data_IF_878345544909
#
_entry.id   IF_878345544909
#
_cell.length_a   1.000
_cell.length_b   1.000
_cell.length_c   1.000
_cell.angle_alpha   90.00
_cell.angle_beta   90.00
_cell.angle_gamma   90.00
#
_symmetry.space_group_name_H-M   'P 1'
#
loop_
_entity.id
_entity.type
_entity.pdbx_description
1 polymer ?
#
# COMPACT_ATOMS: atom_id res chain seq x y z
N UNK A 1 43.28 -17.99 -2.80
CA UNK A 1 42.91 -16.69 -1.57
C UNK A 1 41.83 -17.68 -1.32
N UNK A 2 41.56 -18.43 -0.10
CA UNK A 2 40.38 -18.60 0.71
C UNK A 2 38.62 -17.79 0.87
N UNK A 3 37.69 -18.23 0.11
CA UNK A 3 37.13 -17.46 0.40
C UNK A 3 36.30 -18.14 2.13
N UNK A 4 36.40 -17.15 2.97
CA UNK A 4 36.00 -17.50 4.41
C UNK A 4 34.89 -17.55 4.35
N UNK A 5 34.11 -18.45 4.55
CA UNK A 5 32.53 -18.84 4.80
C UNK A 5 32.47 -18.11 6.15
N UNK A 6 31.66 -16.98 5.59
CA UNK A 6 31.35 -16.15 6.80
C UNK A 6 29.99 -17.04 7.01
N UNK A 7 29.95 -17.54 7.92
CA UNK A 7 28.73 -18.23 9.14
C UNK A 7 27.87 -16.86 9.43
N UNK A 8 26.80 -16.37 8.47
CA UNK A 8 25.88 -15.70 8.39
C UNK A 8 25.02 -16.03 9.95
N UNK A 9 25.22 -15.86 11.32
CA UNK A 9 23.89 -16.00 12.12
C UNK A 9 22.79 -15.31 11.40
N UNK A 10 22.15 -16.54 11.16
CA UNK A 10 20.26 -16.58 11.10
C UNK A 10 19.83 -15.84 11.88
N UNK A 11 19.84 -15.93 13.40
CA UNK A 11 19.40 -15.17 14.44
C UNK A 11 19.37 -13.85 13.47
N UNK A 12 20.74 -13.27 13.84
CA UNK A 12 20.65 -12.04 13.36
C UNK A 12 20.41 -11.38 12.18
N UNK A 13 20.12 -11.85 11.35
CA UNK A 13 19.29 -11.61 9.99
C UNK A 13 18.09 -11.84 10.32
N UNK A 14 17.56 -12.47 10.76
CA UNK A 14 15.79 -12.67 11.16
C UNK A 14 16.15 -11.32 12.20
N UNK A 15 16.81 -10.79 12.90
CA UNK A 15 16.48 -9.75 13.88
C UNK A 15 16.43 -8.24 12.86
N UNK A 16 17.18 -8.46 11.69
CA UNK A 16 17.54 -7.12 10.91
C UNK A 16 15.91 -7.35 10.10
N UNK A 17 15.58 -8.33 9.30
CA UNK A 17 14.39 -8.62 9.35
C UNK A 17 13.26 -7.99 9.87
N UNK A 18 12.65 -8.33 11.23
CA UNK A 18 12.10 -7.98 11.84
C UNK A 18 11.68 -6.53 12.56
N UNK A 19 12.81 -5.82 12.40
CA UNK A 19 13.19 -4.41 12.77
C UNK A 19 12.71 -3.67 11.46
N UNK A 20 12.99 -4.44 10.73
CA UNK A 20 12.58 -3.61 8.75
C UNK A 20 11.17 -3.52 8.60
N UNK A 21 10.54 -4.68 9.47
CA UNK A 21 9.58 -5.18 9.18
C UNK A 21 8.32 -3.99 9.99
N UNK A 22 9.01 -4.01 11.17
CA UNK A 22 8.56 -3.65 12.17
C UNK A 22 8.33 -1.67 11.72
N UNK A 23 9.45 -0.91 10.98
CA UNK A 23 9.55 0.08 10.38
C UNK A 23 8.53 0.23 9.31
N UNK A 24 8.39 -0.92 8.79
CA UNK A 24 7.27 -0.99 7.75
C UNK A 24 6.01 -0.92 8.40
N UNK A 25 5.56 -1.86 9.35
CA UNK A 25 4.54 -1.51 9.48
C UNK A 25 3.57 -0.57 9.93
N UNK A 26 4.68 0.23 10.37
CA UNK A 26 4.82 1.86 11.72
C UNK A 26 4.29 2.76 10.04
N UNK A 27 5.19 2.66 9.20
CA UNK A 27 5.19 3.60 7.91
C UNK A 27 3.73 2.83 7.36
N UNK A 28 3.46 1.97 7.15
CA UNK A 28 1.83 1.49 6.10
C UNK A 28 1.01 1.59 7.21
N UNK A 29 0.94 1.80 8.21
CA UNK A 29 -0.30 2.24 9.16
C UNK A 29 -0.43 3.72 9.30
N UNK A 30 0.74 4.56 9.29
CA UNK A 30 0.78 5.82 9.02
C UNK A 30 0.07 6.61 7.74
N UNK A 31 0.46 5.67 6.63
CA UNK A 31 -0.16 6.15 5.34
C UNK A 31 -1.58 5.51 4.91
N UNK A 32 -2.57 4.26 5.75
CA UNK A 32 -3.13 3.99 5.17
C UNK A 32 -4.25 4.36 6.31
N UNK A 33 -4.03 4.74 7.45
CA UNK A 33 -4.71 5.08 8.41
C UNK A 33 -6.04 6.07 7.95
N UNK A 34 -5.27 7.04 7.93
CA UNK A 34 -5.73 8.51 7.31
C UNK A 34 -7.17 8.46 6.45
N UNK A 35 -7.44 7.46 5.65
CA UNK A 35 -8.76 7.33 5.32
C UNK A 35 -9.78 6.73 6.30
N UNK A 36 -9.73 6.08 6.85
CA UNK A 36 -10.97 5.48 7.61
C UNK A 36 -11.19 6.51 8.86
N UNK A 37 -9.85 7.05 9.28
CA UNK A 37 -10.02 7.79 10.70
C UNK A 37 -10.41 9.95 10.07
N UNK A 38 -10.30 9.64 8.98
CA UNK A 38 -10.67 11.13 8.38
C UNK A 38 -12.45 11.49 8.99
N UNK A 39 -13.09 10.53 9.11
CA UNK A 39 -14.60 10.77 9.35
C UNK A 39 -14.47 11.01 10.95
N UNK A 40 -13.52 10.72 11.37
CA UNK A 40 -13.53 11.51 12.61
C UNK A 40 -12.90 12.99 12.93
N UNK A 41 -12.17 12.88 11.72
CA UNK A 41 -11.67 14.44 11.67
C UNK A 41 -11.91 15.67 11.32
N UNK A 42 -12.75 15.51 9.88
CA UNK A 42 -13.47 16.30 9.40
C UNK A 42 -14.08 17.34 9.54
N UNK A 43 -14.58 17.30 11.16
CA UNK A 43 -15.75 18.60 11.75
C UNK A 43 -14.21 19.22 12.56
N UNK A 44 -13.12 18.81 12.96
CA UNK A 44 -12.34 19.62 13.53
C UNK A 44 -11.59 20.64 12.16
N UNK A 45 -11.43 20.09 11.04
CA UNK A 45 -11.11 21.22 9.96
C UNK A 45 -12.37 22.00 9.27
N UNK A 46 -13.53 21.46 9.84
CA UNK A 46 -14.81 21.84 9.22
C UNK A 46 -14.94 21.87 7.54
N UNK A 47 -14.69 20.61 7.34
CA UNK A 47 -14.62 20.41 5.75
C UNK A 47 -14.97 18.69 5.73
N UNK A 48 -15.72 18.43 4.33
CA UNK A 48 -16.65 17.73 4.22
C UNK A 48 -15.94 16.25 4.44
N UNK A 49 -16.27 15.09 4.77
CA UNK A 49 -15.82 13.52 4.97
C UNK A 49 -15.01 13.37 3.63
N UNK A 50 -15.91 13.96 2.42
CA UNK A 50 -15.04 13.40 1.48
C UNK A 50 -13.73 13.67 1.13
N UNK A 51 -13.50 14.97 1.26
CA UNK A 51 -12.27 15.46 1.40
C UNK A 51 -10.87 13.99 2.34
N UNK A 52 -11.35 13.21 2.00
CA UNK A 52 -10.55 12.01 3.01
C UNK A 52 -9.00 11.92 1.67
N UNK A 53 -9.60 11.89 0.45
CA UNK A 53 -9.15 12.12 -0.49
C UNK A 53 -7.89 12.73 -1.14
N UNK A 54 -8.13 13.74 -0.66
CA UNK A 54 -7.32 15.11 -0.87
C UNK A 54 -6.27 14.36 -0.01
N UNK A 55 -6.50 14.29 1.44
CA UNK A 55 -5.48 13.87 2.36
C UNK A 55 -4.81 12.81 1.95
N UNK A 56 -5.21 12.02 1.79
CA UNK A 56 -4.20 10.82 1.44
C UNK A 56 -3.85 10.46 0.15
N UNK A 57 -4.00 11.57 -0.69
CA UNK A 57 -3.55 11.80 -2.03
C UNK A 57 -2.42 12.59 -2.31
N UNK A 58 -2.38 13.78 -1.18
CA UNK A 58 -1.23 14.21 -0.99
C UNK A 58 0.09 13.39 -0.63
N UNK A 59 -0.27 12.88 0.48
CA UNK A 59 0.50 11.97 0.87
C UNK A 59 1.35 10.95 -0.42
N UNK A 60 0.78 10.38 -1.27
CA UNK A 60 0.69 9.44 -2.15
C UNK A 60 1.58 10.10 -3.22
N UNK A 61 1.05 11.68 -3.23
CA UNK A 61 1.94 12.47 -4.07
C UNK A 61 3.61 12.36 -4.37
N UNK A 62 3.31 13.11 -2.82
CA UNK A 62 4.72 13.11 -1.52
C UNK A 62 5.78 11.85 -2.00
N UNK A 63 5.00 10.84 -1.79
CA UNK A 63 5.68 9.58 -1.91
C UNK A 63 6.11 9.51 -3.40
N UNK A 64 5.15 9.93 -4.62
CA UNK A 64 5.53 9.61 -5.76
C UNK A 64 7.38 10.59 -6.11
N UNK A 65 7.12 11.76 -5.66
CA UNK A 65 7.95 12.93 -6.16
C UNK A 65 9.58 12.07 -4.98
N UNK A 66 9.82 11.82 -3.99
CA UNK A 66 10.40 10.76 -2.97
C UNK A 66 10.72 10.15 -3.69
N UNK A 67 10.21 9.10 -4.05
CA UNK A 67 10.25 8.05 -4.93
C UNK A 67 11.72 8.11 -6.43
N UNK A 68 11.02 8.91 -6.92
CA UNK A 68 11.74 9.44 -7.92
C UNK A 68 13.07 9.84 -8.11
N UNK A 69 13.07 11.26 -6.80
CA UNK A 69 14.40 11.47 -6.12
C UNK A 69 15.46 10.47 -5.69
N UNK A 70 14.78 9.58 -4.84
CA UNK A 70 15.14 7.85 -4.35
C UNK A 70 16.08 7.57 -5.17
N UNK A 71 15.18 6.75 -6.57
CA UNK A 71 15.61 6.08 -7.47
C UNK A 71 17.64 6.78 -8.04
N UNK A 72 17.34 7.89 -7.89
CA UNK A 72 18.88 8.73 -8.19
C UNK A 72 19.91 8.96 -7.49
N UNK A 73 19.50 9.11 -5.85
CA UNK A 73 20.50 9.26 -4.95
C UNK A 73 20.78 8.46 -3.96
N UNK A 74 19.51 7.53 -3.76
CA UNK A 74 19.25 6.44 -2.53
C UNK A 74 20.92 5.65 -2.43
N UNK A 75 21.55 5.69 -3.43
CA UNK A 75 22.61 4.20 -3.36
C UNK A 75 23.95 5.35 -2.73
N UNK A 76 23.73 6.64 -2.53
CA UNK A 76 25.11 7.39 -2.26
C UNK A 76 24.70 8.05 -0.93
N UNK A 77 23.67 7.28 -0.26
CA UNK A 77 23.69 7.73 1.18
C UNK A 77 23.48 6.46 1.93
N UNK A 78 23.65 6.66 3.51
CA UNK A 78 23.94 5.84 4.36
C UNK A 78 22.30 5.43 5.21
N UNK A 79 22.26 4.18 4.22
CA UNK A 79 20.94 3.94 4.28
C UNK A 79 20.40 3.73 5.80
N UNK A 80 20.97 3.48 6.81
CA UNK A 80 20.81 3.24 7.95
C UNK A 80 20.16 4.80 8.54
N UNK A 81 20.61 5.60 8.45
CA UNK A 81 20.99 7.08 8.45
C UNK A 81 19.55 7.80 8.17
N UNK A 82 19.46 7.35 6.80
CA UNK A 82 18.29 7.71 6.26
C UNK A 82 17.17 7.55 6.84
N UNK A 83 17.48 6.03 6.85
CA UNK A 83 16.16 5.46 7.65
C UNK A 83 15.54 5.72 8.99
N UNK A 84 16.74 5.74 9.42
CA UNK A 84 16.36 6.32 11.02
C UNK A 84 15.98 8.23 11.04
N UNK A 85 16.54 8.99 10.28
CA UNK A 85 15.92 10.10 10.03
C UNK A 85 14.90 10.17 9.27
N UNK A 86 13.95 9.40 8.73
CA UNK A 86 13.16 9.32 7.80
C UNK A 86 11.72 8.73 9.11
N UNK A 87 11.96 8.19 10.13
CA UNK A 87 11.40 7.31 10.92
C UNK A 87 10.67 8.63 12.14
N UNK A 88 12.28 9.27 12.08
CA UNK A 88 12.20 10.78 12.98
C UNK A 88 11.17 11.57 12.46
N UNK A 89 11.36 12.12 11.13
CA UNK A 89 10.85 13.43 10.72
C UNK A 89 9.33 12.67 10.56
N UNK A 90 9.19 11.41 10.17
CA UNK A 90 7.30 10.94 10.36
C UNK A 90 6.58 11.13 11.38
N UNK A 91 7.41 10.82 12.31
CA UNK A 91 6.76 10.88 13.59
C UNK A 91 6.52 12.00 14.39
N UNK A 92 7.13 13.06 13.99
CA UNK A 92 7.08 14.41 14.18
C UNK A 92 6.42 15.25 13.45
N UNK A 93 6.15 14.67 11.92
CA UNK A 93 4.57 15.35 10.99
C UNK A 93 3.40 14.70 11.20
N UNK A 94 3.33 13.44 11.57
CA UNK A 94 2.34 12.77 12.36
C UNK A 94 1.88 13.30 13.85
N UNK A 95 3.27 13.84 14.59
CA UNK A 95 2.80 14.44 15.92
C UNK A 95 2.20 15.51 15.33
N UNK A 96 2.78 16.40 14.50
CA UNK A 96 1.98 17.96 14.11
C UNK A 96 0.79 17.95 13.72
N UNK A 97 0.53 17.33 13.02
CA UNK A 97 -0.84 16.78 12.13
C UNK A 97 -1.92 17.00 13.50
N UNK A 98 -1.74 16.32 15.33
CA UNK A 98 -2.40 16.56 16.01
C UNK A 98 -2.16 18.12 16.18
N UNK A 99 -1.77 19.14 15.84
CA UNK A 99 -1.62 20.08 16.29
C UNK A 99 -1.92 21.14 15.66
N UNK A 100 -2.97 20.77 14.61
CA UNK A 100 -3.61 21.77 13.75
C UNK A 100 -4.77 21.64 13.44
N UNK A 101 -5.41 22.78 13.45
CA UNK A 101 -6.85 22.71 12.51
C UNK A 101 -7.37 23.38 11.36
N UNK A 102 -6.24 23.51 10.55
CA UNK A 102 -5.94 24.33 9.38
C UNK A 102 -6.00 23.16 8.38
N UNK A 103 -7.20 23.15 7.81
CA UNK A 103 -7.01 22.02 6.49
C UNK A 103 -6.25 22.44 5.58
N UNK A 104 -5.58 23.44 4.97
CA UNK A 104 -4.55 23.84 4.31
C UNK A 104 -2.89 22.86 4.64
N UNK A 105 -2.68 23.42 6.00
CA UNK A 105 -1.87 23.03 7.13
C UNK A 105 -1.55 21.31 7.04
N UNK A 106 -3.13 20.78 7.46
CA UNK A 106 -3.25 19.22 7.18
C UNK A 106 -2.65 18.37 6.05
N UNK A 107 -3.18 19.24 4.66
CA UNK A 107 -2.62 18.57 3.38
C UNK A 107 -1.02 19.02 3.47
N UNK A 108 -0.43 20.15 3.32
CA UNK A 108 1.15 20.41 3.42
C UNK A 108 1.79 19.63 4.56
N UNK A 109 1.18 19.29 5.57
CA UNK A 109 1.95 17.93 6.60
C UNK A 109 1.90 16.17 5.97
N UNK A 110 0.66 16.54 5.46
CA UNK A 110 0.68 15.10 4.50
C UNK A 110 1.22 14.76 3.63
N UNK A 111 1.78 16.02 2.52
CA UNK A 111 2.42 15.72 1.43
C UNK A 111 4.00 15.92 2.15
N UNK A 112 4.79 16.28 3.39
CA UNK A 112 5.95 16.17 3.90
C UNK A 112 5.92 14.83 3.76
N UNK A 113 4.87 14.37 5.01
CA UNK A 113 4.84 12.75 5.48
C UNK A 113 5.31 11.72 4.27
N UNK A 114 4.33 11.81 3.15
CA UNK A 114 4.45 11.15 1.85
C UNK A 114 6.06 11.33 1.03
N UNK A 115 6.65 12.88 1.23
CA UNK A 115 8.28 12.79 0.66
C UNK A 115 8.94 11.85 1.71
N UNK A 116 8.80 11.65 2.85
CA UNK A 116 9.54 11.19 3.79
C UNK A 116 9.24 9.53 3.73
N UNK A 117 7.98 9.20 4.24
CA UNK A 117 7.47 7.76 4.13
C UNK A 117 7.39 6.82 2.75
N UNK A 118 7.27 7.84 1.86
CA UNK A 118 7.80 6.97 0.65
C UNK A 118 8.14 6.02 -0.31
N UNK A 119 9.85 6.17 0.32
CA UNK A 119 11.21 5.62 0.36
C UNK A 119 11.70 4.60 1.53
N UNK A 120 10.61 4.73 2.16
CA UNK A 120 11.36 4.11 3.81
C UNK A 120 11.37 2.41 3.29
N UNK A 121 9.93 1.90 2.38
CA UNK A 121 10.20 0.27 1.97
C UNK A 121 11.35 -0.13 0.93
N UNK A 122 12.15 0.58 0.31
CA UNK A 122 12.88 0.75 -0.36
C UNK A 122 14.33 0.63 0.38
N UNK A 123 14.46 1.51 0.94
CA UNK A 123 15.63 1.74 2.02
C UNK A 123 15.64 0.60 2.78
N UNK A 124 14.24 0.02 3.44
CA UNK A 124 14.17 -1.36 4.30
C UNK A 124 14.91 -2.61 3.34
N UNK A 125 14.09 -3.04 1.90
CA UNK A 125 14.33 -3.26 1.27
C UNK A 125 15.57 -3.78 0.73
N UNK A 126 16.51 -2.47 0.59
CA UNK A 126 18.04 -2.53 0.28
C UNK A 126 18.97 -2.87 1.24
N UNK A 127 18.65 -2.44 2.41
CA UNK A 127 19.23 -2.65 3.35
C UNK A 127 19.49 -4.64 4.13
N UNK A 128 18.34 -4.97 3.44
CA UNK A 128 18.08 -6.27 4.13
C UNK A 128 18.34 -7.28 2.77
N UNK A 129 18.53 -6.90 1.26
CA UNK A 129 19.72 -7.86 0.30
C UNK A 129 21.16 -7.22 0.33
N UNK A 130 21.10 -6.49 0.99
CA UNK A 130 23.03 -5.97 1.31
C UNK A 130 23.15 -6.97 2.30
N UNK A 131 22.47 -7.16 3.32
CA UNK A 131 22.95 -7.90 4.33
C UNK A 131 22.72 -9.61 4.55
N UNK A 132 22.02 -9.63 3.65
CA UNK A 132 21.14 -11.66 3.52
C UNK A 132 21.74 -11.99 1.76
N UNK A 133 22.30 -13.45 2.29
CA UNK A 133 22.97 -14.02 1.12
C UNK A 133 21.66 -14.54 0.86
N UNK A 134 22.00 -15.01 -0.74
CA UNK A 134 20.73 -15.20 -1.67
C UNK A 134 19.30 -16.01 -1.37
N UNK A 135 20.21 -17.07 -1.01
CA UNK A 135 18.97 -18.23 -0.11
C UNK A 135 17.54 -17.52 0.70
N UNK A 136 18.28 -16.92 1.56
CA UNK A 136 17.44 -16.24 2.42
C UNK A 136 16.87 -15.40 2.39
N UNK A 137 17.27 -14.01 1.04
CA UNK A 137 16.50 -13.17 0.96
C UNK A 137 15.03 -13.49 0.70
N UNK A 138 14.21 -13.93 0.27
CA UNK A 138 13.19 -14.76 -0.02
C UNK A 138 12.40 -15.01 1.33
N UNK A 139 12.85 -15.60 2.41
CA UNK A 139 12.32 -15.93 3.38
C UNK A 139 12.51 -13.82 4.33
N UNK A 140 13.17 -13.52 4.06
CA UNK A 140 13.24 -12.07 4.49
C UNK A 140 12.87 -11.27 4.26
N UNK A 141 12.45 -11.22 2.79
CA UNK A 141 11.58 -10.19 2.15
C UNK A 141 9.97 -10.52 2.76
N UNK A 142 9.45 -11.84 2.63
CA UNK A 142 8.12 -12.48 3.06
C UNK A 142 7.87 -11.83 4.59
N UNK A 143 9.16 -11.80 5.48
CA UNK A 143 8.71 -11.03 6.81
C UNK A 143 8.17 -9.73 6.44
N UNK A 144 8.72 -9.36 5.43
CA UNK A 144 8.83 -7.27 5.80
C UNK A 144 7.33 -7.52 5.54
N UNK A 145 6.73 -8.30 4.12
CA UNK A 145 5.81 -8.32 3.61
C UNK A 145 4.74 -8.24 4.09
N UNK A 146 4.80 -9.50 5.01
CA UNK A 146 3.71 -9.76 5.85
C UNK A 146 3.41 -8.28 6.91
N UNK A 147 4.38 -7.50 7.10
CA UNK A 147 3.76 -6.67 7.85
C UNK A 147 2.97 -5.45 7.70
N UNK A 148 2.43 -5.94 6.33
CA UNK A 148 1.11 -5.16 5.50
C UNK A 148 -0.35 -5.39 5.80
N UNK A 149 -0.11 -7.17 6.37
CA UNK A 149 -1.05 -7.82 6.47
C UNK A 149 -1.37 -7.60 8.11
N UNK A 150 -0.58 -7.44 8.90
CA UNK A 150 -0.55 -7.22 10.80
C UNK A 150 -0.95 -5.60 10.24
N UNK A 151 -0.81 -4.79 9.63
CA UNK A 151 -1.31 -3.56 9.63
C UNK A 151 -2.86 -3.57 9.13
N UNK A 152 -3.24 -4.68 8.22
CA UNK A 152 -4.98 -4.77 7.81
C UNK A 152 -5.43 -5.14 9.15
N UNK A 153 -5.19 -6.48 9.91
CA UNK A 153 -5.52 -7.26 11.15
C UNK A 153 -6.00 -6.45 11.78
N UNK A 154 -4.57 -5.86 12.60
CA UNK A 154 -4.41 -5.77 13.34
C UNK A 154 -4.36 -4.07 14.30
N UNK A 155 -3.00 -3.45 13.20
CA UNK A 155 -2.98 -2.01 13.01
C UNK A 155 -4.35 -1.10 13.01
N UNK A 156 -5.00 -1.16 11.72
CA UNK A 156 -6.25 -0.60 11.44
C UNK A 156 -7.51 -0.90 12.70
N UNK A 157 -7.82 -1.95 13.08
CA UNK A 157 -8.76 -1.99 13.78
C UNK A 157 -8.43 -1.19 15.65
N UNK A 158 -6.83 -1.41 15.82
CA UNK A 158 -6.64 -1.03 17.02
C UNK A 158 -6.38 0.24 16.83
N UNK A 159 -6.20 1.53 15.78
CA UNK A 159 -6.21 2.95 15.77
C UNK A 159 -7.75 3.26 15.01
N UNK A 160 -8.61 2.29 14.87
CA UNK A 160 -10.15 3.21 14.62
C UNK A 160 -10.45 2.94 15.92
N UNK A 161 -10.31 1.92 17.04
CA UNK A 161 -11.08 1.71 18.40
C UNK A 161 -10.16 2.69 19.44
N UNK A 162 -9.21 3.28 19.02
CA UNK A 162 -8.66 4.19 19.81
C UNK A 162 -10.01 5.62 18.97
N UNK A 163 -9.56 5.92 18.11
CA UNK A 163 -10.68 6.94 17.65
C UNK A 163 -12.13 7.11 18.10
N UNK A 164 -12.09 5.72 17.97
CA UNK A 164 -13.77 5.90 18.81
C UNK A 164 -14.32 6.09 20.35
N UNK A 165 -13.34 5.66 20.84
CA UNK A 165 -12.90 5.80 22.56
C UNK A 165 -12.40 7.06 22.62
N UNK A 166 -10.80 7.24 22.55
CA UNK A 166 -10.22 8.74 22.76
C UNK A 166 -10.40 9.98 21.77
N UNK A 167 -10.89 9.55 21.24
CA UNK A 167 -10.46 10.52 19.57
C UNK A 167 -9.51 10.66 18.69
N UNK A 168 -9.02 10.94 17.93
CA UNK A 168 -8.22 10.63 16.50
C UNK A 168 -6.39 10.99 16.70
N UNK A 169 -7.02 12.38 17.85
CA UNK A 169 -5.55 12.73 18.48
C UNK A 169 -4.59 11.56 19.03
N UNK A 170 -5.34 10.66 19.59
CA UNK A 170 -4.65 9.61 20.52
C UNK A 170 -3.76 8.52 19.78
N UNK A 171 -5.24 8.36 18.66
CA UNK A 171 -5.00 7.45 17.63
C UNK A 171 -3.39 8.17 16.60
N UNK A 172 -3.51 9.07 16.80
CA UNK A 172 -2.21 9.71 16.09
C UNK A 172 -0.49 9.69 16.68
N UNK A 173 -1.22 10.21 17.99
CA UNK A 173 0.15 9.71 19.35
C UNK A 173 0.41 8.31 19.22
N UNK A 174 -0.34 7.24 19.09
CA UNK A 174 0.13 5.78 18.79
C UNK A 174 1.04 5.51 17.76
N UNK A 175 0.90 6.25 16.67
CA UNK A 175 1.88 5.97 15.33
C UNK A 175 3.00 6.77 15.58
N UNK A 176 3.17 8.04 16.28
CA UNK A 176 4.04 8.96 16.48
C UNK A 176 4.99 8.09 17.63
N UNK A 177 3.97 7.27 18.42
CA UNK A 177 5.46 6.88 19.25
C UNK A 177 5.82 5.49 19.03
N UNK A 178 4.84 4.63 17.92
CA UNK A 178 5.75 3.97 17.29
C UNK A 178 7.02 4.17 16.35
N UNK A 179 6.84 5.32 15.29
CA UNK A 179 7.96 5.66 14.76
C UNK A 179 9.26 6.18 15.93
N UNK A 180 8.83 6.52 17.36
CA UNK A 180 10.10 6.85 17.97
C UNK A 180 10.18 5.65 18.56
N UNK A 181 9.57 4.98 18.93
CA UNK A 181 10.06 3.14 19.46
C UNK A 181 11.13 2.78 18.04
N UNK A 182 11.02 3.01 16.51
CA UNK A 182 11.86 2.33 15.43
C UNK A 182 13.31 2.93 16.19
N UNK A 183 13.51 3.85 16.20
CA UNK A 183 14.71 4.84 16.26
C UNK A 183 15.55 4.38 16.86
N UNK A 184 15.73 3.47 18.48
CA UNK A 184 16.74 2.82 18.94
C UNK A 184 16.54 1.37 18.20
N UNK A 185 15.89 1.01 17.63
CA UNK A 185 15.84 -0.41 17.15
C UNK A 185 15.97 -0.83 16.31
N UNK A 186 16.27 0.69 14.90
CA UNK A 186 17.25 0.65 14.09
C UNK A 186 18.29 1.12 14.10
N UNK A 187 19.26 1.74 15.23
CA UNK A 187 20.51 2.30 15.77
C UNK A 187 20.75 0.97 16.20
N UNK A 188 20.35 0.22 17.20
CA UNK A 188 20.80 -1.27 17.94
C UNK A 188 21.04 -2.06 17.15
N UNK A 189 20.59 -2.37 16.19
CA UNK A 189 20.34 -3.64 15.50
C UNK A 189 20.92 -4.23 14.01
N UNK A 190 20.37 -2.62 13.06
CA UNK A 190 20.99 -2.51 11.89
C UNK A 190 22.31 -2.56 11.66
N UNK A 191 22.92 -2.99 10.84
CA UNK A 191 24.95 -2.90 10.76
C UNK A 191 25.11 -1.29 10.15
N UNK A 192 26.22 -0.97 10.32
CA UNK A 192 26.74 0.15 9.48
C UNK A 192 26.40 -0.25 8.35
N UNK A 193 26.14 0.61 7.41
CA UNK A 193 25.91 0.81 5.70
C UNK A 193 27.48 0.59 5.52
N UNK A 194 27.79 -0.29 4.59
CA UNK A 194 28.68 0.04 3.63
C UNK A 194 28.05 0.37 2.04
N UNK A 195 28.98 2.08 1.48
CA UNK A 195 27.97 2.69 0.67
C UNK A 195 28.70 1.27 -0.69
N UNK A 196 27.75 0.73 -1.29
CA UNK A 196 28.27 0.10 -2.43
C UNK A 196 27.61 0.67 -3.57
N UNK A 197 28.83 1.48 -4.23
CA UNK A 197 28.48 2.15 -5.51
C UNK A 197 28.59 0.94 -6.81
N UNK A 198 27.62 0.02 -6.72
CA UNK A 198 27.46 -1.01 -7.78
C UNK A 198 26.54 0.54 -8.76
N UNK A 199 27.00 -0.12 -9.88
CA UNK A 199 26.56 0.15 -11.51
C UNK A 199 25.54 -0.24 -11.88
N UNK A 200 23.98 0.10 -10.50
CA UNK A 200 23.06 -0.45 -11.82
C UNK A 200 22.77 -0.25 -13.03
N UNK A 201 22.70 -1.63 -14.02
CA UNK A 201 22.39 -1.96 -15.04
C UNK A 201 20.57 -1.13 -15.34
N UNK A 202 20.95 -0.08 -16.05
CA UNK A 202 19.84 1.34 -16.74
C UNK A 202 19.16 -0.21 -17.07
N UNK A 203 17.31 -0.07 -16.56
CA UNK A 203 16.01 -0.79 -16.79
C UNK A 203 15.71 0.07 -18.23
N UNK A 204 16.05 -0.91 -19.10
CA UNK A 204 15.41 -0.45 -20.62
C UNK A 204 14.06 -0.18 -20.41
N UNK A 205 13.66 1.39 -20.43
CA UNK A 205 12.10 1.62 -20.38
C UNK A 205 11.45 1.74 -21.37
N UNK A 206 11.28 0.54 -21.95
CA UNK A 206 10.91 0.09 -23.39
C UNK A 206 9.33 -0.13 -23.21
N UNK A 207 7.80 0.16 -24.31
CA UNK A 207 6.92 -0.06 -23.93
C UNK A 207 6.16 -1.45 -23.15
N UNK A 208 7.11 -2.35 -23.33
CA UNK A 208 6.45 -3.00 -22.59
C UNK A 208 6.96 -3.48 -20.85
N UNK A 209 8.02 -3.05 -20.57
CA UNK A 209 8.44 -2.41 -19.34
C UNK A 209 7.42 -1.67 -18.93
N UNK A 210 7.04 -0.46 -19.41
CA UNK A 210 6.04 0.02 -18.95
C UNK A 210 4.43 -0.63 -18.61
N UNK A 211 4.46 -1.21 -19.71
CA UNK A 211 2.85 -1.87 -19.65
C UNK A 211 3.16 -2.85 -18.34
N UNK A 212 3.96 -3.92 -18.21
CA UNK A 212 4.55 -4.61 -17.07
C UNK A 212 4.11 -4.21 -16.11
N UNK A 213 5.41 -2.81 -15.67
CA UNK A 213 5.11 -1.86 -14.36
C UNK A 213 3.92 -1.44 -13.78
N UNK A 214 2.94 -0.65 -15.18
CA UNK A 214 2.03 -0.38 -14.42
C UNK A 214 0.35 -1.06 -14.88
N UNK A 215 0.98 -2.46 -14.58
CA UNK A 215 -0.12 -3.79 -14.81
C UNK A 215 -0.75 -3.59 -13.23
N UNK A 216 0.39 -3.65 -11.93
CA UNK A 216 -0.01 -3.81 -10.66
C UNK A 216 -1.15 -2.29 -10.47
N UNK A 217 -0.97 -1.52 -10.41
CA UNK A 217 -1.36 0.17 -10.58
C UNK A 217 -2.59 -0.06 -11.23
N UNK A 218 -2.91 -0.49 -12.87
CA UNK A 218 -3.99 -0.16 -13.21
C UNK A 218 -4.93 -1.28 -12.30
N UNK A 219 -4.56 -2.44 -11.81
CA UNK A 219 -5.59 -3.27 -11.07
C UNK A 219 -5.96 -2.45 -10.12
N UNK A 220 -4.72 -1.32 -9.52
CA UNK A 220 -5.30 -1.26 -8.17
C UNK A 220 -6.20 0.36 -8.37
N UNK A 221 -6.27 0.86 -8.90
CA UNK A 221 -6.58 1.91 -9.41
C UNK A 221 -8.14 2.21 -8.96
N UNK A 222 -8.97 0.51 -9.54
CA UNK A 222 -10.56 0.95 -9.12
C UNK A 222 -10.83 0.44 -7.40
N UNK A 223 -9.81 0.09 -6.86
CA UNK A 223 -10.02 -0.05 -5.52
C UNK A 223 -9.93 1.26 -4.61
N UNK A 224 -8.53 2.15 -5.03
CA UNK A 224 -8.25 3.29 -4.48
C UNK A 224 -9.46 4.11 -4.68
N UNK A 225 -10.38 4.31 -5.65
CA UNK A 225 -11.10 5.17 -5.72
C UNK A 225 -12.23 5.24 -4.23
N UNK A 226 -12.56 4.10 -4.06
CA UNK A 226 -13.71 3.86 -2.90
C UNK A 226 -12.58 3.56 -1.50
N UNK A 227 -11.53 3.46 -1.66
CA UNK A 227 -10.76 3.47 -0.26
C UNK A 227 -10.72 4.89 0.87
N UNK A 228 -10.47 5.61 0.04
CA UNK A 228 -10.59 7.16 1.14
C UNK A 228 -12.06 7.63 1.39
N UNK A 229 -13.21 7.12 0.78
CA UNK A 229 -14.27 7.47 1.31
C UNK A 229 -15.39 5.64 2.04
N UNK A 230 -14.52 4.39 2.05
CA UNK A 230 -14.72 3.25 2.39
C UNK A 230 -15.86 3.29 3.64
N UNK A 231 -15.33 3.83 4.77
CA UNK A 231 -15.46 4.34 6.26
C UNK A 231 -17.03 4.87 6.12
N UNK A 232 -17.01 6.40 5.70
CA UNK A 232 -18.11 7.08 5.63
C UNK A 232 -19.39 6.51 4.34
N UNK A 233 -18.64 5.39 3.71
CA UNK A 233 -19.99 5.03 2.93
C UNK A 233 -20.51 3.51 3.62
N UNK A 234 -19.78 2.96 4.95
CA UNK A 234 -20.36 2.02 5.32
C UNK A 234 -20.88 2.63 6.80
N UNK A 235 -20.64 4.30 7.00
CA UNK A 235 -21.77 4.62 8.03
C UNK A 235 -23.12 5.39 7.22
N UNK A 236 -22.90 6.09 6.38
CA UNK A 236 -24.19 6.76 5.57
C UNK A 236 -24.29 5.52 4.97
N UNK A 237 -24.23 4.97 4.36
CA UNK A 237 -25.06 4.05 2.92
C UNK A 237 -25.61 2.86 3.86
N UNK A 238 -24.49 1.77 4.57
CA UNK A 238 -24.63 1.02 4.96
C UNK A 238 -24.75 0.58 6.28
N UNK A 239 -25.38 1.52 7.38
CA UNK A 239 -25.87 1.62 8.29
C UNK A 239 -25.16 1.11 9.26
N UNK A 240 -23.60 1.26 9.10
CA UNK A 240 -22.64 0.57 10.11
C UNK A 240 -22.64 1.95 10.68
N UNK A 241 -22.76 1.23 12.58
CA UNK A 241 -22.48 2.15 13.32
C UNK A 241 -20.76 2.77 13.79
N UNK A 242 -20.29 3.50 14.06
CA UNK A 242 -18.60 4.16 14.08
C UNK A 242 -18.38 3.00 14.92
N UNK A 243 -19.00 2.58 16.33
CA UNK A 243 -18.40 1.58 16.89
C UNK A 243 -18.11 0.05 16.52
N UNK A 244 -18.52 -0.26 15.34
CA UNK A 244 -18.52 -1.32 14.34
C UNK A 244 -17.64 -1.17 13.76
N UNK A 245 -16.72 0.11 12.87
CA UNK A 245 -15.96 -0.14 12.07
C UNK A 245 -14.50 -0.54 12.97
N UNK A 246 -14.29 -0.63 14.10
CA UNK A 246 -12.58 -1.58 14.18
C UNK A 246 -13.06 -2.88 13.50
N UNK A 247 -14.16 -3.33 13.99
CA UNK A 247 -14.43 -5.24 13.88
C UNK A 247 -14.86 -5.13 12.57
N UNK A 248 -15.07 -4.10 11.53
CA UNK A 248 -15.65 -4.44 10.28
C UNK A 248 -14.20 -4.20 9.22
N UNK A 249 -13.26 -3.70 9.51
CA UNK A 249 -12.06 -3.68 9.41
C UNK A 249 -11.04 -4.83 9.87
N UNK A 250 -11.21 -5.31 10.80
CA UNK A 250 -10.78 -6.41 11.38
C UNK A 250 -11.42 -7.77 10.48
N UNK A 251 -12.58 -7.96 10.25
CA UNK A 251 -13.08 -8.36 9.46
C UNK A 251 -12.67 -8.76 8.02
N UNK A 252 -12.47 -7.37 7.85
CA UNK A 252 -12.57 -7.40 6.22
C UNK A 252 -10.59 -7.64 6.03
N UNK A 253 -10.23 -7.09 6.53
CA UNK A 253 -8.73 -7.42 6.77
C UNK A 253 -8.26 -9.04 6.79
N UNK A 254 -8.72 -10.14 7.57
CA UNK A 254 -9.00 -10.92 7.97
C UNK A 254 -9.03 -11.58 6.68
N UNK A 255 -10.59 -11.73 5.78
CA UNK A 255 -10.99 -11.95 4.42
C UNK A 255 -10.41 -11.71 3.62
N UNK A 256 -9.04 -10.77 3.71
CA UNK A 256 -8.53 -10.21 2.24
C UNK A 256 -7.13 -10.86 2.81
N UNK A 257 -6.83 -11.22 3.79
CA UNK A 257 -5.79 -12.31 3.85
C UNK A 257 -5.75 -13.16 3.53
N UNK A 258 -7.27 -13.97 3.84
CA UNK A 258 -7.60 -15.47 3.47
C UNK A 258 -7.53 -15.70 1.84
N UNK A 259 -8.06 -14.32 1.34
CA UNK A 259 -8.11 -14.54 -0.24
C UNK A 259 -7.00 -14.16 -0.99
N UNK A 260 -6.15 -13.62 -0.45
CA UNK A 260 -4.86 -13.33 -1.02
C UNK A 260 -4.01 -15.00 -0.72
N UNK A 261 -4.17 -15.57 0.10
CA UNK A 261 -3.37 -16.78 0.35
C UNK A 261 -4.48 -17.85 -0.35
N UNK A 262 -5.57 -18.05 -0.29
CA UNK A 262 -6.39 -18.84 -1.43
C UNK A 262 -5.86 -18.83 -2.63
N UNK A 263 -6.04 -17.74 -3.42
CA UNK A 263 -5.67 -17.12 -4.46
C UNK A 263 -3.98 -17.53 -4.92
N UNK A 264 -2.99 -17.26 -3.96
CA UNK A 264 -2.02 -17.94 -4.01
C UNK A 264 -1.72 -19.12 -4.01
N UNK A 265 -2.79 -19.97 -3.34
CA UNK A 265 -1.84 -21.45 -4.19
C UNK A 265 -2.56 -21.83 -4.75
N UNK A 266 -4.37 -21.14 -5.59
CA UNK A 266 -4.63 -21.42 -6.48
C UNK A 266 -4.47 -21.16 -8.13
N UNK A 267 -3.19 -20.00 -7.98
CA UNK A 267 -2.49 -20.08 -9.70
C UNK A 267 -1.18 -20.63 -9.47
N UNK A 268 -1.51 -22.29 -9.08
CA UNK A 268 -0.50 -23.06 -9.42
C UNK A 268 -1.44 -24.56 -9.86
N UNK A 269 -2.81 -24.19 -10.37
CA UNK A 269 -3.76 -25.11 -10.48
C UNK A 269 -4.48 -24.25 -11.49
N UNK A 270 -4.86 -22.60 -11.70
CA UNK A 270 -5.85 -21.93 -12.62
C UNK A 270 -4.78 -20.55 -13.05
N UNK A 271 -5.30 -20.35 -14.60
CA UNK A 271 -4.70 -19.35 -15.30
C UNK A 271 -4.85 -17.86 -14.43
N UNK A 272 -3.91 -16.96 -14.44
CA UNK A 272 -4.06 -15.36 -13.92
C UNK A 272 -5.48 -14.97 -14.70
N UNK A 273 -5.66 -15.50 -16.15
CA UNK A 273 -7.23 -14.92 -16.48
C UNK A 273 -8.31 -15.12 -15.65
N UNK A 274 -8.51 -16.91 -15.16
CA UNK A 274 -9.81 -17.56 -14.72
C UNK A 274 -9.65 -16.67 -13.44
N UNK A 275 -8.60 -16.54 -12.61
CA UNK A 275 -8.53 -15.87 -11.31
C UNK A 275 -8.68 -14.09 -11.32
N UNK A 276 -8.21 -13.81 -12.34
CA UNK A 276 -8.59 -12.33 -12.89
C UNK A 276 -9.75 -12.29 -12.52
N UNK A 277 -10.64 -12.67 -13.22
CA UNK A 277 -11.56 -12.75 -14.36
C UNK A 277 -13.02 -13.36 -12.96
N UNK A 278 -12.31 -14.11 -11.94
CA UNK A 278 -13.80 -14.77 -11.14
C UNK A 278 -13.45 -13.30 -10.18
N UNK A 279 -11.96 -13.09 -9.70
CA UNK A 279 -12.18 -12.25 -8.46
C UNK A 279 -12.83 -10.46 -9.08
N UNK A 280 -12.27 -10.04 -10.01
CA UNK A 280 -13.40 -9.07 -11.04
C UNK A 280 -15.03 -9.16 -11.08
N UNK A 281 -15.20 -10.37 -11.00
CA UNK A 281 -16.98 -10.42 -11.22
C UNK A 281 -16.95 -10.08 -9.24
N UNK A 282 -16.30 -11.15 -8.59
CA UNK A 282 -16.48 -10.50 -7.02
C UNK A 282 -16.66 -9.53 -6.70
N UNK A 283 -15.37 -8.44 -7.32
CA UNK A 283 -15.74 -6.84 -6.68
C UNK A 283 -16.41 -5.95 -7.58
N UNK A 284 -16.67 -6.41 -8.40
CA UNK A 284 -18.34 -5.81 -8.76
C UNK A 284 -19.22 -6.15 -8.17
N UNK A 285 -19.82 -7.60 -7.55
CA UNK A 285 -20.97 -7.72 -7.18
C UNK A 285 -20.40 -6.87 -5.57
N UNK A 286 -19.76 -7.36 -5.29
CA UNK A 286 -19.68 -6.06 -3.79
C UNK A 286 -19.89 -4.87 -4.06
N UNK A 287 -19.96 -3.78 -5.20
CA UNK A 287 -19.85 -2.49 -5.22
C UNK A 287 -21.48 -2.77 -5.89
N UNK A 288 -22.22 -3.63 -5.83
CA UNK A 288 -23.47 -3.20 -5.96
C UNK A 288 -24.84 -3.43 -4.50
N UNK A 289 -24.15 -4.04 -3.62
CA UNK A 289 -24.28 -3.91 -2.31
C UNK A 289 -24.85 -3.09 -1.96
N UNK A 290 -23.78 -1.58 -1.80
CA UNK A 290 -24.29 -0.22 -1.45
C UNK A 290 -25.44 0.48 -2.61
N UNK A 291 -25.01 0.09 -3.64
CA UNK A 291 -25.62 0.59 -4.85
C UNK A 291 -27.02 0.22 -4.79
N UNK A 292 -27.95 -1.07 -4.61
CA UNK A 292 -28.96 -1.76 -4.28
C UNK A 292 -29.31 -1.52 -2.80
N UNK A 293 -28.55 -0.14 -1.77
CA UNK A 293 -29.23 -0.27 -0.62
C UNK A 293 -28.99 -1.43 0.42
N UNK A 294 -28.29 -2.50 0.12
CA UNK A 294 -28.47 -3.59 1.09
C UNK A 294 -27.51 -3.33 2.33
N UNK A 295 -27.80 -3.12 3.73
CA UNK A 295 -27.16 -3.00 4.62
C UNK A 295 -26.94 -3.49 5.83
N UNK A 296 -25.74 -4.60 4.57
CA UNK A 296 -24.46 -5.62 5.45
C UNK A 296 -23.25 -4.72 4.62
N UNK A 297 -23.03 -3.97 5.81
CA UNK A 297 -21.60 -3.49 5.58
C UNK A 297 -20.31 -4.52 6.00
N UNK A 298 -20.55 -5.46 6.49
CA UNK A 298 -19.61 -6.52 6.96
C UNK A 298 -19.02 -7.48 5.57
N UNK A 299 -20.25 -7.96 5.19
CA UNK A 299 -20.32 -8.28 3.69
C UNK A 299 -19.85 -7.44 2.79
N UNK A 300 -20.07 -6.44 2.73
CA UNK A 300 -19.32 -5.59 1.59
C UNK A 300 -17.98 -5.51 1.82
N UNK A 301 -17.23 -5.18 3.00
CA UNK A 301 -15.70 -4.58 2.71
C UNK A 301 -14.80 -6.03 2.90
N UNK A 302 -15.75 -7.49 3.44
CA UNK A 302 -14.86 -9.02 3.47
C UNK A 302 -14.84 -9.10 1.34
N UNK A 303 -16.02 -9.23 0.65
CA UNK A 303 -15.95 -9.13 -0.66
C UNK A 303 -15.17 -7.86 -1.63
N UNK A 304 -14.77 -6.57 -0.66
CA UNK A 304 -14.48 -5.48 -1.97
C UNK A 304 -12.94 -6.03 -1.66
N UNK A 305 -12.87 -6.10 -0.77
CA UNK A 305 -11.12 -6.55 0.22
C UNK A 305 -10.50 -7.78 -0.50
N UNK A 306 -11.53 -8.70 -0.61
CA UNK A 306 -11.18 -10.40 -0.54
C UNK A 306 -10.93 -10.37 -2.30
N UNK A 307 -11.74 -9.74 -3.07
CA UNK A 307 -11.50 -9.52 -4.49
C UNK A 307 -10.45 -8.43 -4.70
N UNK A 308 -10.50 -7.71 -4.20
CA UNK A 308 -9.33 -6.38 -4.31
C UNK A 308 -7.77 -7.27 -4.20
N UNK A 309 -7.62 -7.99 -2.94
CA UNK A 309 -6.15 -8.30 -3.42
C UNK A 309 -6.18 -9.34 -4.05
N UNK A 310 -7.50 -10.28 -4.30
CA UNK A 310 -6.97 -11.78 -5.53
C UNK A 310 -6.92 -11.18 -6.79
N UNK A 311 -7.60 -10.00 -7.08
CA UNK A 311 -7.13 -9.46 -8.23
C UNK A 311 -5.71 -8.74 -8.59
N UNK A 312 -4.97 -8.41 -7.53
CA UNK A 312 -3.21 -8.10 -7.65
C UNK A 312 -2.62 -9.19 -7.13
N UNK A 313 -3.05 -10.06 -6.63
CA UNK A 313 -1.92 -11.43 -6.91
C UNK A 313 -2.23 -12.14 -8.48
N UNK A 314 -3.06 -12.13 -8.79
CA UNK A 314 -3.43 -12.84 -9.96
C UNK A 314 -2.64 -11.56 -11.14
N UNK A 315 -2.86 -10.71 -10.78
CA UNK A 315 -1.69 -9.89 -12.02
C UNK A 315 -0.38 -10.04 -11.65
N UNK A 316 0.28 -10.07 -10.38
CA UNK A 316 1.39 -10.07 -10.16
C UNK A 316 2.19 -11.06 -9.88
N UNK A 317 1.08 -12.04 -10.09
CA UNK A 317 2.05 -13.04 -10.90
C UNK A 317 2.15 -13.52 -12.37
N UNK A 318 1.62 -12.54 -12.93
CA UNK A 318 2.08 -12.44 -14.22
C UNK A 318 3.27 -11.37 -14.56
N UNK A 319 3.07 -10.16 -13.61
CA UNK A 319 4.08 -9.00 -13.73
C UNK A 319 5.44 -9.50 -13.44
N UNK A 320 6.07 -10.43 -12.30
CA UNK A 320 6.76 -10.79 -11.41
C UNK A 320 7.54 -11.91 -12.34
N UNK A 321 7.23 -12.42 -13.47
CA UNK A 321 7.90 -13.05 -14.39
C UNK A 321 8.43 -12.03 -15.82
N UNK A 322 8.36 -10.97 -16.01
CA UNK A 322 7.94 -10.07 -17.19
C UNK A 322 9.98 -9.70 -16.42
N UNK A 323 10.65 -9.23 -15.67
CA UNK A 323 11.73 -8.86 -15.35
C UNK A 323 12.88 -9.95 -15.34
N UNK A 324 14.08 -9.71 -16.25
CA UNK A 324 15.30 -10.45 -15.41
C UNK A 324 15.79 -10.25 -14.17
N UNK A 325 16.55 -11.59 -13.44
CA UNK A 325 16.98 -11.33 -12.26
C UNK A 325 17.79 -10.35 -11.73
N UNK A 326 18.51 -9.70 -12.47
CA UNK A 326 19.16 -8.69 -12.78
C UNK A 326 18.46 -7.51 -12.56
N UNK A 327 17.47 -7.17 -13.12
CA UNK A 327 17.06 -6.03 -13.52
C UNK A 327 15.32 -5.96 -12.21
N UNK A 328 15.01 -6.83 -11.93
CA UNK A 328 14.14 -7.26 -10.90
C UNK A 328 13.89 -5.83 -9.60
N UNK A 329 14.99 -5.76 -9.63
CA UNK A 329 14.73 -4.45 -8.21
C UNK A 329 14.29 -3.27 -8.88
N UNK A 330 15.12 -3.06 -9.94
CA UNK A 330 14.70 -1.57 -10.52
C UNK A 330 12.89 -1.48 -11.64
N UNK A 331 12.73 -2.49 -11.65
CA UNK A 331 11.55 -2.86 -11.95
C UNK A 331 10.67 -2.54 -11.19
N UNK A 332 10.79 -3.08 -10.17
CA UNK A 332 10.18 -3.12 -8.79
C UNK A 332 9.68 -1.81 -8.32
N UNK A 333 10.86 -1.10 -7.96
CA UNK A 333 10.61 0.09 -7.79
C UNK A 333 10.00 0.98 -9.17
N UNK A 334 10.39 0.86 -10.29
CA UNK A 334 9.18 1.27 -11.18
C UNK A 334 7.93 1.61 -11.17
N UNK A 335 7.71 0.01 -10.75
CA UNK A 335 6.16 -0.61 -10.59
C UNK A 335 5.49 0.00 -9.59
N UNK A 336 6.21 0.53 -7.76
CA UNK A 336 5.86 1.20 -6.77
C UNK A 336 5.83 2.42 -7.10
N UNK A 337 6.47 3.30 -8.12
CA UNK A 337 6.68 4.59 -8.23
C UNK A 337 4.76 4.71 -8.82
N UNK A 338 4.51 3.62 -10.49
CA UNK A 338 3.72 3.95 -10.86
C UNK A 338 2.69 4.00 -10.23
N UNK A 339 2.12 2.81 -9.48
CA UNK A 339 1.24 2.59 -7.75
C UNK A 339 1.06 3.64 -7.18
N UNK A 340 1.93 4.42 -6.41
CA UNK A 340 2.20 6.09 -5.91
C UNK A 340 1.03 6.76 -6.59
N UNK A 341 1.62 6.42 -7.99
CA UNK A 341 0.75 7.95 -9.02
C UNK A 341 -0.37 7.35 -9.24
N UNK A 342 -0.77 6.44 -9.96
CA UNK A 342 -2.05 6.10 -10.14
C UNK A 342 -3.16 6.12 -8.92
N UNK A 343 -2.45 6.12 -7.18
CA UNK A 343 -3.50 5.52 -5.99
C UNK A 343 -3.75 7.21 -5.85
N UNK A 344 -2.64 8.48 -6.41
CA UNK A 344 -2.73 9.54 -6.48
C UNK A 344 -3.83 9.82 -6.83
N UNK A 345 -3.81 9.91 -8.30
CA UNK A 345 -4.97 9.90 -9.43
C UNK A 345 -6.17 9.01 -9.16
N UNK A 346 -6.66 8.40 -8.04
CA UNK A 346 -7.74 7.68 -7.71
C UNK A 346 -8.13 8.54 -7.15
N UNK A 347 -7.20 9.12 -5.61
CA UNK A 347 -7.57 9.86 -4.71
C UNK A 347 -8.33 11.07 -4.80
N UNK A 348 -7.52 11.74 -5.80
CA UNK A 348 -8.20 12.83 -6.08
C UNK A 348 -9.48 13.06 -6.78
N UNK A 349 -9.40 11.84 -7.92
CA UNK A 349 -10.68 11.83 -8.57
C UNK A 349 -11.77 11.41 -7.60
N UNK A 350 -11.70 10.34 -6.58
CA UNK A 350 -12.36 10.06 -5.38
C UNK A 350 -12.63 11.59 -5.06
N UNK A 351 -12.09 12.17 -4.41
CA UNK A 351 -12.46 13.43 -3.89
C UNK A 351 -13.26 14.44 -4.81
N UNK A 352 -12.94 14.69 -6.48
CA UNK A 352 -13.43 15.48 -6.62
C UNK A 352 -14.57 14.99 -7.25
N UNK A 353 -15.28 14.01 -7.42
CA UNK A 353 -16.04 13.08 -7.67
C UNK A 353 -17.46 13.61 -6.17
N UNK A 354 -16.73 13.66 -5.46
CA UNK A 354 -17.95 13.46 -4.47
C UNK A 354 -18.21 15.17 -4.00
N UNK A 355 -19.44 15.67 -4.24
CA UNK A 355 -19.54 17.32 -3.97
C UNK A 355 -19.28 17.79 -2.29
N UNK A 356 -19.45 19.04 -2.29
CA UNK A 356 -18.36 19.49 -0.76
C UNK A 356 -19.73 19.67 -0.07
N UNK A 357 -20.75 19.75 -0.36
CA UNK A 357 -22.08 19.49 0.62
C UNK A 357 -22.57 17.79 1.32
N UNK A 358 -21.22 16.65 0.61
CA UNK A 358 -21.59 15.25 1.30
C UNK A 358 -21.04 14.57 0.06
N UNK A 359 -21.68 13.28 1.56
CA UNK A 359 -21.80 11.96 -0.27
C UNK A 359 -23.40 11.86 -0.22
N UNK A 360 -23.90 12.66 -1.02
CA UNK A 360 -25.08 12.08 -1.66
C UNK A 360 -25.22 10.54 -2.51
N UNK A 361 -26.37 9.50 -2.16
CA UNK A 361 -26.44 8.29 -2.34
C UNK A 361 -25.86 8.14 -4.38
N UNK A 362 -26.47 9.79 -4.78
CA UNK A 362 -26.03 9.54 -6.36
C UNK A 362 -24.91 10.20 -6.70
N UNK A 363 -23.71 10.80 -5.98
CA UNK A 363 -22.40 10.94 -6.03
C UNK A 363 -21.43 9.60 -5.74
N UNK A 364 -21.77 8.89 -4.72
CA UNK A 364 -21.65 7.61 -4.21
C UNK A 364 -21.63 6.61 -5.50
N UNK A 365 -22.80 6.24 -5.85
CA UNK A 365 -23.01 5.99 -6.89
C UNK A 365 -22.56 5.93 -7.84
N UNK A 366 -22.53 7.13 -8.48
CA UNK A 366 -21.54 7.19 -9.40
C UNK A 366 -19.78 7.23 -9.58
N UNK A 367 -19.62 6.92 -8.42
CA UNK A 367 -18.35 6.95 -8.10
C UNK A 367 -18.19 5.37 -8.15
N UNK A 368 -19.24 4.37 -7.67
CA UNK A 368 -18.84 3.54 -7.80
C UNK A 368 -18.86 2.65 -8.85
N UNK A 369 -19.55 3.10 -10.52
CA UNK A 369 -19.99 2.51 -11.47
C UNK A 369 -18.69 3.22 -11.71
N UNK A 370 -17.93 3.91 -11.79
CA UNK A 370 -16.82 4.23 -12.30
C UNK A 370 -15.78 3.28 -11.92
N UNK A 371 -15.68 2.92 -10.64
CA UNK A 371 -15.29 1.96 -10.02
C UNK A 371 -15.33 0.34 -10.86
N UNK A 372 -16.57 0.08 -10.63
CA UNK A 372 -16.99 -1.00 -11.57
C UNK A 372 -16.31 -1.14 -13.24
N UNK A 373 -16.72 0.23 -14.18
CA UNK A 373 -15.99 0.42 -15.14
C UNK A 373 -14.39 0.39 -15.34
N UNK A 374 -14.23 0.95 -14.52
CA UNK A 374 -12.48 0.69 -14.73
C UNK A 374 -12.09 -0.59 -14.21
N UNK A 375 -12.49 -1.74 -13.26
CA UNK A 375 -12.39 -2.54 -12.51
C UNK A 375 -12.56 -3.49 -13.94
N UNK A 376 -13.65 -3.68 -14.64
CA UNK A 376 -14.13 -4.58 -15.54
C UNK A 376 -12.83 -4.34 -17.00
N UNK A 377 -12.15 -3.73 -17.15
CA UNK A 377 -10.89 -3.25 -18.08
C UNK A 377 -9.92 -5.14 -17.27
N UNK A 378 -9.81 -5.31 -16.29
CA UNK A 378 -8.69 -6.23 -15.95
C UNK A 378 -8.69 -7.29 -16.42
N UNK A 379 -9.80 -8.12 -16.71
CA UNK A 379 -9.33 -9.15 -17.96
C UNK A 379 -9.16 -9.09 -19.04
N UNK A 380 -9.27 -7.83 -19.90
CA UNK A 380 -8.70 -7.30 -20.67
C UNK A 380 -7.15 -7.24 -20.96
N UNK A 381 -6.37 -6.52 -19.71
CA UNK A 381 -5.08 -6.64 -19.66
C UNK A 381 -4.44 -7.70 -19.06
N UNK A 382 -5.06 -8.43 -18.57
CA UNK A 382 -4.78 -10.11 -18.20
C UNK A 382 -4.00 -11.04 -19.87
N UNK A 383 -5.16 -10.71 -20.54
CA UNK A 383 -5.21 -11.03 -21.93
C UNK A 383 -3.90 -10.81 -22.46
N UNK A 384 -3.80 -9.26 -22.53
CA UNK A 384 -2.40 -8.41 -23.11
C UNK A 384 -1.37 -8.91 -22.73
N UNK A 385 -1.28 -8.90 -21.38
CA UNK A 385 -0.26 -9.21 -20.42
C UNK A 385 0.38 -10.76 -20.89
N UNK A 386 -0.23 -11.76 -20.87
CA UNK A 386 -0.36 -12.82 -21.54
C UNK A 386 0.27 -13.35 -22.87
N UNK A 387 -0.29 -12.98 -23.69
CA UNK A 387 -0.10 -12.56 -24.98
C UNK A 387 1.25 -12.48 -25.27
N UNK A 388 1.93 -10.95 -24.01
CA UNK A 388 2.97 -10.76 -24.42
C UNK A 388 4.21 -11.48 -23.78
N UNK A 389 4.03 -12.08 -23.04
CA UNK A 389 4.53 -13.23 -22.01
C UNK A 389 4.74 -14.51 -22.95
N UNK A 390 4.21 -14.70 -23.81
CA UNK A 390 3.99 -15.77 -24.22
C UNK A 390 4.86 -15.43 -25.63
N UNK A 391 5.00 -14.48 -26.09
CA UNK A 391 5.70 -14.27 -27.56
C UNK A 391 7.19 -13.79 -27.06
N UNK A 392 7.17 -13.71 -25.77
CA UNK A 392 8.86 -12.90 -25.18
C UNK A 392 9.13 -14.79 -24.70
N UNK A 393 8.50 -15.70 -24.68
CA UNK A 393 9.27 -17.10 -24.45
C UNK A 393 9.10 -17.89 -25.66
N UNK A 394 8.56 -17.66 -26.54
CA UNK A 394 8.53 -18.54 -27.81
C UNK A 394 10.16 -17.68 -28.69
N UNK A 395 10.77 -16.65 -28.88
CA UNK A 395 11.07 -16.32 -29.23
C UNK A 395 12.93 -16.68 -28.59
N UNK A 396 12.77 -17.56 -27.75
CA UNK A 396 13.92 -17.82 -26.88
C UNK A 396 14.19 -19.49 -27.21
N UNK A 397 13.43 -20.10 -27.60
CA UNK A 397 13.14 -21.45 -28.32
C UNK A 397 13.35 -21.41 -29.69
#
# INVERSE_FOLDING_TARGET
>A
MSLATQTFNYKVLMRIATVIAFVQFTNALEYMVFNPIFVFMATDFAVPVSFSGYVSGMYTLGAVLSGLIAFYWIDHFNKKRFLTINMALLGLLTLLTTCTSSFSLLLALRFCAGLVGGTTMGVGISILINNAPPNLRGKMLATVIASFSIVSIVGMPTILFLCTRYGWHVALWLISALCVLALPLIVSIIPKDQVYLDTLRALPLDMNTLLFASANALVQFSPMLVIPVLAPLMIQQLGASQNLLPWLFFSGGVIGFLFTKITGVLTSRFSALVLGTGSTIVFILSLLIPIVGYQHAALFIGLFLGASYSRLVSCSVLTIQFPNDQQRAGFSSLQTSIMYLMTTVAFFLSAFLLPDQGMTPQSVNTLLVICAISAAGFPILVIVLQKKLAKRFHVFL
#
